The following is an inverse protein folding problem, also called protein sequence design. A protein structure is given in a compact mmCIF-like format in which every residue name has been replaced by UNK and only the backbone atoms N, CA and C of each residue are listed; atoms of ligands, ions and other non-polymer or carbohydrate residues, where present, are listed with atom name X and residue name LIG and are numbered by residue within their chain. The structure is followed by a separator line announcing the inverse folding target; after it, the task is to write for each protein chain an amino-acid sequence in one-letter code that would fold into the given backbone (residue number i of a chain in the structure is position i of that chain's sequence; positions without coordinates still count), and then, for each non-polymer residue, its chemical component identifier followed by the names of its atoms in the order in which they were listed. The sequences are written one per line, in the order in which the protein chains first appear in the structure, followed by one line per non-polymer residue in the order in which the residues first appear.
data_IF_264817721383
#
_entry.id   IF_264817721383
#
_cell.length_a   1.000
_cell.length_b   1.000
_cell.length_c   1.000
_cell.angle_alpha   90.00
_cell.angle_beta   90.00
_cell.angle_gamma   90.00
#
_symmetry.space_group_name_H-M   'P 1'
#
loop_
_entity.id
_entity.type
_entity.pdbx_description
1 polymer ?
#
# COMPACT_ATOMS: atom_id res chain seq x y z
N UNK A 1 -1.35 -18.69 8.26
CA UNK A 1 -2.54 -17.75 7.48
C UNK A 1 -2.31 -16.47 8.38
N UNK A 2 -1.91 -15.35 7.85
CA UNK A 2 -2.14 -14.23 8.27
C UNK A 2 -3.73 -13.52 8.47
N UNK A 3 -4.53 -13.50 9.02
CA UNK A 3 -5.38 -12.76 8.72
C UNK A 3 -5.30 -11.26 8.50
N UNK A 4 -5.62 -10.27 7.47
CA UNK A 4 -5.15 -9.19 7.20
C UNK A 4 -5.98 -8.59 7.77
N UNK A 5 -5.83 -7.26 8.54
CA UNK A 5 -6.78 -6.46 9.12
C UNK A 5 -8.05 -5.97 8.55
N UNK A 6 -9.22 -5.64 8.93
CA UNK A 6 -10.24 -5.18 8.46
C UNK A 6 -10.06 -3.81 7.87
N UNK A 7 -9.04 -3.16 7.94
CA UNK A 7 -9.02 -2.01 7.17
C UNK A 7 -8.27 -2.37 5.67
N UNK A 8 -7.61 -3.22 5.57
CA UNK A 8 -6.81 -3.86 4.74
C UNK A 8 -8.07 -4.60 3.60
N UNK A 9 -8.85 -5.37 4.26
CA UNK A 9 -9.92 -5.60 3.94
C UNK A 9 -10.99 -4.72 2.87
N UNK A 10 -11.49 -3.87 3.78
CA UNK A 10 -12.19 -2.58 3.10
C UNK A 10 -11.39 -1.44 2.19
N UNK A 11 -10.23 -1.73 2.50
CA UNK A 11 -9.37 -0.80 1.41
C UNK A 11 -9.28 -1.39 -0.30
N UNK A 12 -9.12 -2.93 0.01
CA UNK A 12 -8.96 -3.18 -1.18
C UNK A 12 -10.44 -4.22 -1.66
N UNK A 13 -11.52 -3.82 -0.98
CA UNK A 13 -12.94 -4.58 -1.81
C UNK A 13 -13.38 -3.85 -2.65
N UNK A 14 -13.07 -2.63 -2.74
CA UNK A 14 -13.51 -1.53 -3.86
C UNK A 14 -12.65 -0.44 -4.43
N UNK A 15 -12.46 -0.16 -5.48
CA UNK A 15 -11.76 0.95 -6.13
C UNK A 15 -12.13 1.93 -5.37
N UNK A 16 -10.25 2.82 -5.73
CA UNK A 16 -10.00 3.68 -4.54
C UNK A 16 -10.81 4.84 -4.72
N UNK A 17 -11.25 5.16 -6.12
CA UNK A 17 -12.44 6.60 -6.55
C UNK A 17 -11.63 7.64 -5.96
N UNK A 18 -12.44 8.31 -5.18
CA UNK A 18 -12.36 9.98 -4.94
C UNK A 18 -11.22 9.91 -3.57
N UNK A 19 -10.53 8.21 -2.92
CA UNK A 19 -9.89 8.09 -1.54
C UNK A 19 -8.90 9.11 -2.13
N UNK A 20 -8.04 9.83 -0.35
CA UNK A 20 -7.19 10.58 -0.78
C UNK A 20 -5.29 10.12 -0.61
N UNK A 21 -5.62 8.67 -1.01
CA UNK A 21 -4.51 7.31 -1.19
C UNK A 21 -3.99 7.26 -2.27
N UNK A 22 -4.27 8.11 -3.98
CA UNK A 22 -4.21 8.18 -4.95
C UNK A 22 -2.74 8.91 -4.83
N UNK A 23 -2.14 9.48 -4.41
CA UNK A 23 -1.08 9.79 -4.24
C UNK A 23 0.44 8.50 -3.69
N UNK A 24 -0.25 8.31 -2.42
CA UNK A 24 0.38 6.72 -2.23
C UNK A 24 0.72 5.78 -3.11
N UNK A 25 -0.37 5.81 -4.00
CA UNK A 25 -0.76 4.34 -5.02
C UNK A 25 0.50 5.46 -6.05
N UNK A 26 0.13 6.32 -6.72
CA UNK A 26 1.20 6.69 -7.53
C UNK A 26 2.39 7.19 -7.31
N UNK A 27 3.06 6.79 -6.08
CA UNK A 27 4.66 6.84 -5.52
C UNK A 27 4.71 5.40 -6.12
N UNK A 28 4.08 4.58 -5.08
CA UNK A 28 4.49 3.31 -5.34
C UNK A 28 4.49 2.72 -6.91
N UNK A 29 3.60 2.93 -7.71
CA UNK A 29 3.87 2.58 -9.22
C UNK A 29 5.00 3.54 -9.32
N UNK A 30 5.16 4.22 -9.75
CA UNK A 30 6.86 5.40 -9.91
C UNK A 30 7.96 4.27 -9.25
N UNK A 31 8.02 3.58 -7.66
CA UNK A 31 9.28 2.70 -7.79
C UNK A 31 8.63 1.39 -8.26
N UNK A 32 7.46 1.04 -9.36
CA UNK A 32 7.88 -0.40 -9.81
C UNK A 32 7.35 -1.03 -8.93
N UNK A 33 6.51 -0.99 -8.12
CA UNK A 33 5.66 -2.12 -6.85
C UNK A 33 6.86 -2.45 -6.17
N UNK A 34 8.24 -1.88 -6.05
CA UNK A 34 9.25 -2.24 -5.75
C UNK A 34 9.16 -2.54 -3.90
N UNK A 35 9.00 -3.84 -3.00
CA UNK A 35 8.89 -4.02 -1.80
C UNK A 35 10.11 -3.37 -1.13
N UNK A 36 11.16 -2.99 -1.59
CA UNK A 36 12.33 -2.78 -0.60
C UNK A 36 12.57 -1.18 -0.74
N UNK A 37 12.22 -0.34 -1.94
CA UNK A 37 12.22 0.68 -2.31
C UNK A 37 11.08 1.48 -1.63
N UNK A 38 9.73 1.05 -1.46
CA UNK A 38 8.81 1.52 -1.07
C UNK A 38 8.75 1.18 0.31
N UNK A 39 9.17 0.45 1.06
CA UNK A 39 9.41 0.50 2.94
C UNK A 39 10.50 1.83 2.70
N UNK A 40 11.41 1.40 2.25
CA UNK A 40 12.76 2.65 2.93
C UNK A 40 12.18 4.33 2.69
N UNK A 41 10.87 4.22 1.48
CA UNK A 41 10.50 6.08 1.23
C UNK A 41 9.80 5.98 2.22
N UNK A 42 8.53 4.97 2.36
CA UNK A 42 7.75 5.17 3.57
C UNK A 42 8.38 5.27 4.96
N UNK A 43 9.81 5.12 5.33
CA UNK A 43 9.98 5.05 6.63
C UNK A 43 10.67 6.35 6.29
N UNK A 44 11.07 6.86 5.20
CA UNK A 44 11.56 8.22 5.30
C UNK A 44 10.78 9.56 5.45
N UNK A 45 9.76 8.93 4.38
CA UNK A 45 8.79 9.98 4.23
C UNK A 45 7.50 10.54 5.77
N UNK A 46 7.13 9.62 6.37
CA UNK A 46 6.47 8.89 7.43
C UNK A 46 7.21 8.69 8.70
N UNK A 47 8.13 8.27 8.73
CA UNK A 47 8.73 7.34 10.18
C UNK A 47 8.16 5.64 10.78
N UNK A 48 7.78 5.41 9.08
CA UNK A 48 7.19 4.26 9.35
C UNK A 48 7.77 3.04 10.07
N UNK A 49 7.84 2.67 10.60
CA UNK A 49 7.95 1.28 10.79
C UNK A 49 7.77 -0.14 10.07
N UNK A 50 8.75 -1.49 10.32
CA UNK A 50 8.57 -2.13 9.22
C UNK A 50 7.73 -2.52 9.30
N UNK A 51 6.51 -2.89 10.02
CA UNK A 51 5.45 -3.53 10.06
C UNK A 51 4.23 -2.89 9.17
N UNK A 52 4.41 -1.61 9.73
CA UNK A 52 3.55 -0.57 8.82
C UNK A 52 3.18 -0.38 7.29
N UNK A 53 4.88 -0.07 7.06
CA UNK A 53 5.04 -0.42 5.89
C UNK A 53 4.80 -1.43 5.00
N UNK A 54 5.17 -2.87 5.52
CA UNK A 54 4.89 -3.72 5.10
C UNK A 54 3.55 -4.40 4.69
N UNK A 55 2.36 -3.93 5.72
CA UNK A 55 1.09 -3.68 5.35
C UNK A 55 0.39 -2.52 4.35
N UNK A 56 1.24 -1.78 4.60
CA UNK A 56 0.42 -0.30 3.70
C UNK A 56 1.04 -1.03 1.97
N UNK A 57 2.38 -1.79 1.86
CA UNK A 57 2.73 -2.03 0.65
C UNK A 57 1.94 -3.48 0.07
N UNK A 58 1.57 -4.45 1.00
CA UNK A 58 0.97 -5.17 0.70
C UNK A 58 -0.77 -4.88 -0.05
N UNK A 59 -1.35 -4.12 1.31
CA UNK A 59 -2.79 -3.68 0.98
C UNK A 59 -2.70 -2.57 -0.36
N UNK A 60 -1.53 -1.86 -1.45
CA UNK A 60 -1.08 -1.30 -2.24
C UNK A 60 -1.08 -2.44 -3.48
N UNK A 61 -0.40 -3.68 -3.50
CA UNK A 61 -0.25 -4.38 -4.46
C UNK A 61 -1.48 -5.31 -4.42
N UNK A 62 -2.14 -6.34 -3.56
CA UNK A 62 -3.14 -6.76 -3.90
C UNK A 62 -4.62 -5.71 -4.04
N UNK A 63 -4.85 -4.33 -3.88
CA UNK A 63 -5.27 -3.64 -4.54
C UNK A 63 -5.10 -3.50 -5.86
N UNK A 64 -3.83 -3.37 -6.12
CA UNK A 64 -3.31 -2.89 -8.27
C UNK A 64 -3.79 -4.74 -8.60
N UNK A 65 -3.80 -5.82 -7.94
CA UNK A 65 -3.81 -6.81 -8.90
C UNK A 65 -5.20 -7.03 -8.62
N UNK A 66 -6.01 -6.41 -8.16
CA UNK A 66 -7.75 -6.41 -8.36
C UNK A 66 -8.48 -5.34 -9.62
N UNK A 67 -7.61 -4.15 -9.17
CA UNK A 67 -8.12 -3.38 -10.16
C UNK A 67 -7.14 -2.77 -11.23
N UNK A 68 -5.98 -3.10 -11.30
CA UNK A 68 -4.81 -2.28 -12.25
C UNK A 68 -4.37 -3.35 -13.13
#
# INVERSE_FOLDING_TARGET
MSSTSQKHRNFVAEPMGEKPAYVVLGQFLILKKSKDLFQDWLKDVAGANTKQSSDCFQCLADWCDEFL
#
